data_IF_916990835312
#
_entry.id   IF_916990835312
#
_cell.length_a   1.000
_cell.length_b   1.000
_cell.length_c   1.000
_cell.angle_alpha   90.00
_cell.angle_beta   90.00
_cell.angle_gamma   90.00
#
_symmetry.space_group_name_H-M   'P 1'
#
loop_
_entity.id
_entity.type
_entity.pdbx_description
1 polymer ?
#
# COMPACT_ATOMS: atom_id res chain seq x y z
N UNK A 1 -70.41 -35.85 0.93
CA UNK A 1 -69.42 -37.05 1.22
C UNK A 1 -67.69 -35.48 0.06
N UNK A 2 -67.13 -35.31 1.28
CA UNK A 2 -65.46 -35.06 1.71
C UNK A 2 -65.17 -33.80 -0.03
N UNK A 3 -65.08 -32.73 0.32
CA UNK A 3 -64.32 -31.26 -0.55
C UNK A 3 -62.55 -32.10 -0.01
N UNK A 4 -61.47 -32.01 -1.25
CA UNK A 4 -60.37 -31.76 -1.32
C UNK A 4 -59.87 -30.45 -1.93
N UNK A 5 -59.43 -29.50 -0.67
CA UNK A 5 -58.32 -28.34 -1.32
C UNK A 5 -57.17 -28.87 -1.10
N UNK A 6 -56.54 -28.80 -2.07
CA UNK A 6 -55.28 -28.85 -2.20
C UNK A 6 -54.72 -27.62 -2.21
N UNK A 7 -53.93 -27.00 -1.46
CA UNK A 7 -52.87 -26.17 -1.12
C UNK A 7 -51.60 -26.28 -1.26
N UNK A 8 -51.45 -25.81 -2.71
CA UNK A 8 -50.20 -25.31 -3.20
C UNK A 8 -49.37 -24.94 -2.38
N UNK A 9 -48.25 -25.07 -2.09
CA UNK A 9 -47.16 -24.48 -1.43
C UNK A 9 -46.27 -24.03 -2.41
N UNK A 10 -46.32 -22.93 -2.68
CA UNK A 10 -45.23 -22.08 -4.01
C UNK A 10 -44.19 -22.13 -2.53
N UNK A 11 -43.37 -22.29 -2.75
CA UNK A 11 -41.42 -22.14 -2.62
C UNK A 11 -40.81 -21.15 -3.36
N UNK A 12 -40.94 -19.85 -2.97
CA UNK A 12 -40.19 -19.14 -3.79
C UNK A 12 -38.65 -18.83 -2.99
N UNK A 13 -37.96 -19.58 -3.84
CA UNK A 13 -36.53 -19.39 -4.03
C UNK A 13 -36.03 -18.15 -3.88
N UNK A 14 -35.75 -17.14 -3.02
CA UNK A 14 -35.63 -15.62 -3.20
C UNK A 14 -33.62 -16.55 -3.01
N UNK A 15 -33.26 -16.47 -4.21
CA UNK A 15 -31.49 -16.95 -4.83
C UNK A 15 -30.91 -15.04 -4.60
N UNK A 16 -30.38 -15.01 -3.13
CA UNK A 16 -29.61 -13.80 -3.14
C UNK A 16 -28.44 -14.24 -3.51
N UNK A 17 -28.54 -13.42 -5.25
CA UNK A 17 -26.95 -13.42 -5.39
C UNK A 17 -25.87 -12.45 -4.79
N UNK A 18 -25.47 -13.01 -3.93
CA UNK A 18 -23.95 -12.41 -3.43
C UNK A 18 -22.92 -12.50 -4.69
N UNK A 19 -22.63 -10.76 -4.79
CA UNK A 19 -21.51 -10.66 -5.78
C UNK A 19 -20.25 -11.75 -5.11
N UNK A 20 -20.01 -12.36 -5.62
CA UNK A 20 -18.80 -13.22 -4.76
C UNK A 20 -17.42 -12.13 -5.80
N UNK A 21 -16.91 -11.67 -4.88
CA UNK A 21 -15.96 -10.53 -5.07
C UNK A 21 -14.53 -11.97 -5.37
N UNK A 22 -14.30 -12.40 -7.00
CA UNK A 22 -13.53 -13.41 -7.07
C UNK A 22 -12.10 -12.39 -7.15
N UNK A 23 -11.43 -12.82 -6.15
CA UNK A 23 -10.24 -12.11 -5.78
C UNK A 23 -9.35 -12.53 -6.66
N UNK A 24 -9.33 -12.01 -8.34
CA UNK A 24 -8.52 -12.13 -9.14
C UNK A 24 -7.62 -13.09 -9.10
N UNK A 25 -6.87 -14.07 -9.50
CA UNK A 25 -5.87 -14.75 -9.55
C UNK A 25 -4.60 -14.16 -10.67
N UNK A 26 -4.75 -13.09 -10.67
CA UNK A 26 -3.61 -12.50 -11.14
C UNK A 26 -2.10 -12.44 -10.54
N UNK A 27 -1.24 -12.32 -11.76
CA UNK A 27 0.23 -12.95 -11.31
C UNK A 27 0.67 -11.54 -10.28
N UNK A 28 1.31 -11.36 -9.35
CA UNK A 28 2.05 -10.29 -8.75
C UNK A 28 3.04 -10.18 -9.44
N UNK A 29 3.28 -8.96 -9.04
CA UNK A 29 4.63 -8.18 -9.58
C UNK A 29 5.21 -8.17 -8.53
N UNK A 30 6.77 -8.25 -8.38
CA UNK A 30 7.19 -7.75 -7.18
C UNK A 30 7.42 -6.11 -7.07
N UNK A 31 7.76 -5.34 -8.06
CA UNK A 31 7.65 -4.10 -8.60
C UNK A 31 6.18 -3.49 -7.79
N UNK A 32 5.16 -3.71 -8.52
CA UNK A 32 3.92 -2.84 -7.74
C UNK A 32 3.41 -3.42 -6.85
N UNK A 33 3.25 -4.84 -6.86
CA UNK A 33 2.44 -5.46 -5.36
C UNK A 33 3.38 -5.38 -4.02
N UNK A 34 5.05 -6.03 -4.22
CA UNK A 34 5.48 -6.41 -3.06
C UNK A 34 6.05 -4.93 -2.28
N UNK A 35 7.09 -4.54 -2.99
CA UNK A 35 7.95 -3.30 -2.81
C UNK A 35 6.70 -2.13 -2.22
N UNK A 36 5.67 -1.81 -2.78
CA UNK A 36 4.56 -0.77 -1.89
C UNK A 36 4.42 -1.25 -0.61
N UNK A 37 3.90 -2.57 -0.59
CA UNK A 37 3.82 -3.30 0.81
C UNK A 37 5.28 -3.01 1.99
N UNK A 38 6.50 -3.13 1.59
CA UNK A 38 7.14 -3.17 2.33
C UNK A 38 7.35 -1.90 2.65
N UNK A 39 7.41 -0.89 2.06
CA UNK A 39 7.83 0.34 1.88
C UNK A 39 6.63 0.82 3.07
N UNK A 40 5.34 0.40 2.85
CA UNK A 40 4.36 0.81 3.63
C UNK A 40 4.23 0.94 5.01
N UNK A 41 5.02 -0.39 5.44
CA UNK A 41 5.10 -0.91 6.26
C UNK A 41 6.51 -0.40 6.92
N UNK A 42 7.34 -0.13 5.91
CA UNK A 42 8.23 0.82 7.23
C UNK A 42 9.93 -0.38 6.85
N UNK A 43 9.43 -1.88 5.93
CA UNK A 43 10.73 -2.39 5.92
C UNK A 43 11.82 -2.30 6.02
N UNK A 44 12.05 -1.47 4.73
CA UNK A 44 12.74 -0.82 3.29
C UNK A 44 13.16 0.44 3.74
N UNK A 45 12.78 0.94 5.29
CA UNK A 45 12.89 2.24 5.79
C UNK A 45 14.05 2.73 6.39
N UNK A 46 15.13 3.36 6.17
CA UNK A 46 16.41 4.30 6.34
C UNK A 46 16.80 3.59 7.73
N UNK A 47 15.60 3.54 8.95
CA UNK A 47 15.73 3.20 10.54
C UNK A 47 16.09 1.91 10.59
N UNK A 48 15.73 0.52 9.60
CA UNK A 48 16.19 -0.61 9.61
C UNK A 48 16.50 -1.67 8.41
N UNK A 49 15.84 -2.25 7.60
CA UNK A 49 16.35 -2.94 6.28
C UNK A 49 16.74 -1.98 5.39
N UNK A 50 16.43 -1.15 5.32
CA UNK A 50 16.55 0.38 4.25
C UNK A 50 18.38 0.95 4.64
N UNK A 51 18.71 0.44 5.82
CA UNK A 51 19.66 1.34 6.09
C UNK A 51 21.22 0.82 5.22
N UNK A 52 21.95 1.66 4.98
CA UNK A 52 23.20 1.24 4.19
C UNK A 52 23.37 -0.29 4.72
N UNK A 53 23.95 -0.24 5.64
CA UNK A 53 24.32 -1.99 6.17
C UNK A 53 23.10 -2.82 6.54
N UNK A 54 21.93 -2.61 6.43
CA UNK A 54 20.78 -3.01 6.91
C UNK A 54 20.93 -3.24 8.20
N UNK A 55 19.79 -4.45 8.79
CA UNK A 55 19.79 -4.81 10.03
C UNK A 55 19.30 -6.06 10.22
N UNK A 56 20.33 -6.82 11.33
CA UNK A 56 19.80 -8.38 11.68
C UNK A 56 20.42 -9.49 10.47
N UNK A 57 21.29 -8.75 9.46
CA UNK A 57 21.78 -9.67 8.41
C UNK A 57 21.36 -9.63 7.66
N UNK A 58 20.01 -8.66 6.94
CA UNK A 58 19.08 -8.34 6.10
C UNK A 58 19.04 -6.76 5.59
N UNK A 59 19.13 -6.94 4.28
CA UNK A 59 19.49 -5.31 4.21
C UNK A 59 18.35 -5.27 2.56
N UNK A 60 17.69 -4.35 2.54
CA UNK A 60 16.93 -3.83 1.77
C UNK A 60 17.72 -2.58 1.25
N UNK A 61 17.07 -2.14 -0.46
CA UNK A 61 17.33 -0.54 -0.55
C UNK A 61 16.65 0.24 -0.10
N UNK A 62 17.37 1.61 -0.05
CA UNK A 62 16.05 2.40 0.78
C UNK A 62 15.16 2.67 -0.10
N UNK A 63 14.16 2.25 0.68
CA UNK A 63 12.87 3.19 -0.03
C UNK A 63 12.33 2.25 -1.81
N UNK A 64 12.99 1.06 -1.67
CA UNK A 64 12.66 0.42 -3.07
C UNK A 64 13.68 0.71 -4.11
N UNK A 65 14.57 1.44 -4.35
CA UNK A 65 15.50 1.88 -4.99
C UNK A 65 15.92 0.63 -5.63
N UNK A 66 16.41 -0.43 -5.39
CA UNK A 66 16.83 -1.32 -6.40
C UNK A 66 16.01 -2.52 -6.16
N UNK A 67 14.96 -2.94 -6.93
CA UNK A 67 14.01 -4.13 -7.09
C UNK A 67 14.94 -5.24 -7.22
N UNK A 68 15.93 -5.24 -7.95
CA UNK A 68 16.82 -6.51 -8.18
C UNK A 68 17.63 -7.49 -7.16
N UNK A 69 18.21 -6.21 -6.28
CA UNK A 69 18.97 -6.17 -5.58
C UNK A 69 18.16 -7.24 -3.56
N UNK A 70 17.08 -6.50 -4.37
CA UNK A 70 15.85 -6.21 -3.14
C UNK A 70 15.74 -8.02 -3.05
N UNK A 71 14.98 -8.07 -3.80
CA UNK A 71 14.33 -9.64 -4.65
C UNK A 71 15.64 -10.46 -4.13
N UNK A 72 16.80 -9.95 -4.80
CA UNK A 72 18.11 -11.41 -4.44
C UNK A 72 17.91 -10.98 -2.72
N UNK A 73 18.04 -10.36 -2.50
CA UNK A 73 18.36 -10.39 -0.84
C UNK A 73 17.36 -11.13 0.28
N UNK A 74 15.92 -11.09 -0.68
CA UNK A 74 14.77 -11.21 0.29
C UNK A 74 14.72 -13.00 -0.24
N UNK A 75 14.79 -13.62 -1.39
CA UNK A 75 14.61 -14.75 -1.89
C UNK A 75 16.10 -15.42 -1.95
N UNK A 76 17.27 -15.58 -2.20
CA UNK A 76 18.51 -16.18 -2.54
C UNK A 76 19.67 -15.78 -1.92
N UNK A 77 19.86 -14.42 -1.01
CA UNK A 77 20.93 -14.59 0.24
C UNK A 77 20.61 -15.65 1.24
N UNK A 78 21.74 -15.55 2.17
CA UNK A 78 21.78 -16.56 3.38
C UNK A 78 21.10 -18.04 2.82
N UNK A 79 21.59 -18.02 1.65
CA UNK A 79 20.98 -19.19 1.23
C UNK A 79 19.47 -19.60 0.94
N UNK A 80 18.75 -18.62 0.88
CA UNK A 80 17.57 -18.60 0.45
C UNK A 80 16.52 -18.92 2.18
N UNK A 81 16.72 -18.72 3.14
CA UNK A 81 16.24 -19.44 4.25
C UNK A 81 15.50 -18.26 5.03
N UNK A 82 14.74 -17.13 3.96
CA UNK A 82 14.27 -16.80 4.44
C UNK A 82 12.42 -16.69 3.92
N UNK A 83 12.46 -17.98 2.99
CA UNK A 83 11.25 -18.18 2.14
C UNK A 83 11.55 -19.57 1.70
N UNK A 84 9.94 -19.90 2.31
CA UNK A 84 9.52 -21.09 2.69
C UNK A 84 8.45 -21.44 1.70
N UNK A 85 8.56 -22.16 0.20
CA UNK A 85 7.61 -21.75 -1.03
C UNK A 85 6.61 -22.89 -0.63
N UNK A 86 6.43 -23.63 0.47
CA UNK A 86 5.55 -24.73 0.73
C UNK A 86 4.82 -24.20 1.67
N UNK A 87 5.21 -23.33 2.64
CA UNK A 87 4.42 -22.87 3.23
C UNK A 87 4.77 -21.83 3.50
N UNK A 88 3.71 -20.45 2.86
CA UNK A 88 4.03 -19.37 2.72
C UNK A 88 4.00 -18.75 3.79
N UNK A 89 3.16 -18.67 4.31
CA UNK A 89 3.28 -18.15 5.91
C UNK A 89 4.02 -18.55 6.57
N UNK A 90 4.90 -19.42 6.94
CA UNK A 90 5.82 -19.82 7.85
C UNK A 90 7.18 -19.17 7.73
N UNK A 91 7.44 -18.86 6.11
CA UNK A 91 8.36 -17.84 5.30
C UNK A 91 8.73 -16.85 6.70
N UNK A 92 10.06 -16.75 7.21
CA UNK A 92 10.53 -15.63 8.04
C UNK A 92 10.10 -14.25 7.52
N UNK A 93 9.98 -14.26 6.32
CA UNK A 93 9.63 -12.78 5.29
C UNK A 93 8.62 -12.39 5.82
N UNK A 94 7.53 -13.29 6.65
CA UNK A 94 6.03 -13.00 6.69
C UNK A 94 6.17 -13.09 8.15
N UNK A 95 6.94 -14.24 9.02
CA UNK A 95 6.76 -14.29 10.73
C UNK A 95 7.36 -13.54 10.87
N UNK A 96 8.55 -13.02 11.07
CA UNK A 96 9.50 -11.48 11.36
C UNK A 96 7.97 -10.43 11.33
N UNK A 97 7.49 -9.83 10.31
CA UNK A 97 6.74 -8.60 10.68
C UNK A 97 5.62 -9.02 11.08
N UNK A 98 5.48 -9.88 11.06
CA UNK A 98 3.58 -10.33 12.26
C UNK A 98 4.11 -10.43 13.39
N UNK A 99 5.16 -10.77 13.86
CA UNK A 99 5.95 -10.97 15.00
C UNK A 99 5.19 -12.17 15.40
N UNK A 100 4.85 -13.43 15.09
CA UNK A 100 4.92 -14.56 15.18
C UNK A 100 6.36 -14.73 15.12
N UNK A 101 7.48 -14.80 14.93
CA UNK A 101 8.90 -15.11 15.84
C UNK A 101 9.07 -13.75 16.16
N UNK A 102 10.17 -13.62 17.27
CA UNK A 102 10.92 -12.41 17.59
C UNK A 102 11.49 -11.67 16.86
N UNK A 103 11.19 -10.35 16.54
CA UNK A 103 11.49 -9.30 15.49
C UNK A 103 11.68 -8.06 16.39
N UNK A 104 12.94 -7.65 16.23
CA UNK A 104 13.36 -6.35 16.82
C UNK A 104 12.22 -5.16 16.57
N UNK A 105 11.94 -4.73 15.24
CA UNK A 105 11.13 -4.32 15.26
C UNK A 105 9.87 -3.80 15.32
N UNK A 106 9.44 -5.18 16.07
CA UNK A 106 7.95 -5.24 16.51
C UNK A 106 6.80 -5.59 15.50
N UNK A 107 5.86 -6.07 15.80
CA UNK A 107 4.68 -6.20 14.87
C UNK A 107 4.43 -4.80 14.15
N UNK A 108 4.62 -5.21 12.72
CA UNK A 108 4.31 -3.53 11.68
C UNK A 108 3.50 -4.81 10.03
N UNK A 109 3.27 -5.89 10.50
CA UNK A 109 2.18 -6.72 10.13
C UNK A 109 1.11 -7.19 10.11
N UNK A 110 -0.41 -7.29 10.05
CA UNK A 110 -1.25 -8.16 10.50
C UNK A 110 -1.89 -9.11 9.67
N UNK A 111 -2.45 -10.31 9.93
CA UNK A 111 -2.37 -11.56 9.21
C UNK A 111 -3.80 -11.42 8.87
N UNK A 112 -4.45 -10.32 8.90
CA UNK A 112 -5.67 -10.32 8.61
C UNK A 112 -5.85 -8.93 7.73
N UNK A 113 -4.70 -8.85 7.48
CA UNK A 113 -4.61 -7.69 6.23
C UNK A 113 -4.31 -7.72 5.00
N UNK A 114 -4.70 -6.89 3.87
CA UNK A 114 -4.26 -7.30 2.20
C UNK A 114 -2.43 -7.51 2.13
N UNK A 115 -1.99 -6.64 3.03
CA UNK A 115 -0.60 -7.22 2.94
C UNK A 115 0.38 -7.83 3.04
N UNK A 116 -0.67 -8.56 3.90
CA UNK A 116 0.01 -9.97 4.35
C UNK A 116 -0.49 -11.25 3.33
N UNK A 117 -1.66 -10.97 2.79
CA UNK A 117 -2.43 -11.71 1.81
C UNK A 117 -1.67 -11.59 0.33
N UNK A 118 -0.99 -9.92 0.10
CA UNK A 118 0.08 -10.42 -0.88
C UNK A 118 1.24 -10.66 -0.94
N UNK A 119 2.32 -10.55 0.42
CA UNK A 119 3.56 -11.31 0.70
C UNK A 119 2.91 -12.52 0.34
N UNK A 120 2.42 -13.30 1.00
CA UNK A 120 2.23 -14.61 1.38
C UNK A 120 1.88 -15.63 -0.25
N UNK A 121 0.94 -14.74 -1.04
CA UNK A 121 0.46 -15.24 -2.66
C UNK A 121 1.55 -15.00 -2.99
N UNK A 122 2.57 -13.91 -3.18
CA UNK A 122 3.55 -13.67 -4.02
C UNK A 122 4.48 -14.68 -4.10
N UNK A 123 4.81 -15.38 -2.76
CA UNK A 123 5.80 -16.57 -2.37
C UNK A 123 4.80 -18.09 -2.84
N UNK A 124 3.91 -17.95 -2.79
CA UNK A 124 3.19 -18.92 -3.36
C UNK A 124 3.21 -19.02 -4.89
N UNK A 125 3.18 -17.90 -5.77
CA UNK A 125 3.62 -17.89 -6.99
C UNK A 125 5.00 -17.74 -7.68
N UNK A 126 5.59 -19.23 -6.62
CA UNK A 126 7.12 -18.75 -6.84
C UNK A 126 8.33 -17.40 -6.27
N UNK A 127 7.60 -16.38 -5.68
CA UNK A 127 8.52 -15.21 -5.92
C UNK A 127 8.85 -14.81 -7.26
N UNK A 128 8.09 -14.47 -7.91
CA UNK A 128 8.98 -13.91 -9.09
C UNK A 128 9.45 -12.56 -9.06
N UNK A 129 10.34 -12.37 -9.45
CA UNK A 129 11.44 -11.19 -9.16
C UNK A 129 10.91 -9.85 -10.52
N UNK A 130 11.29 -8.64 -10.35
CA UNK A 130 11.54 -7.94 -11.46
C UNK A 130 11.58 -7.95 -12.44
N UNK A 131 10.40 -7.90 -13.66
CA UNK A 131 10.80 -7.64 -15.34
C UNK A 131 10.97 -6.48 -15.66
N UNK A 132 11.94 -6.90 -16.85
CA UNK A 132 11.78 -5.68 -17.97
C UNK A 132 10.78 -5.31 -18.49
N UNK A 133 9.83 -6.09 -18.62
CA UNK A 133 7.92 -5.91 -19.00
C UNK A 133 7.15 -5.49 -18.23
N UNK A 134 7.40 -5.46 -16.51
CA UNK A 134 6.57 -4.77 -15.84
C UNK A 134 6.45 -3.61 -15.88
N UNK A 135 5.51 -2.66 -16.22
CA UNK A 135 4.64 -1.50 -17.07
C UNK A 135 4.96 -0.31 -15.69
N UNK A 136 5.63 0.79 -17.29
CA UNK A 136 5.83 1.66 -15.74
C UNK A 136 4.97 2.56 -15.38
N UNK A 137 4.75 3.09 -14.43
CA UNK A 137 3.84 4.53 -14.15
C UNK A 137 4.04 5.55 -15.14
N UNK A 138 2.64 5.81 -15.46
CA UNK A 138 3.27 7.01 -16.04
C UNK A 138 2.27 8.46 -16.40
N UNK A 139 1.12 7.94 -15.45
CA UNK A 139 0.57 8.56 -14.37
C UNK A 139 0.14 8.56 -12.72
N UNK A 140 -0.03 9.67 -12.08
CA UNK A 140 -0.22 9.38 -11.10
C UNK A 140 -1.43 10.44 -10.77
N UNK A 141 -2.93 9.94 -10.08
CA UNK A 141 -3.90 10.81 -9.68
C UNK A 141 -4.09 10.59 -7.99
N UNK A 142 -4.50 11.72 -7.62
CA UNK A 142 -4.77 11.77 -5.97
C UNK A 142 -6.39 12.75 -6.03
N UNK A 143 -6.98 11.77 -5.68
CA UNK A 143 -8.62 12.78 -5.35
C UNK A 143 -8.93 12.69 -3.52
N UNK A 144 -9.81 13.74 -3.41
CA UNK A 144 -9.43 15.09 -4.27
C UNK A 144 -8.51 15.77 -3.98
N UNK A 145 -8.38 16.74 -5.00
CA UNK A 145 -6.78 17.36 -5.77
C UNK A 145 -7.03 18.52 -4.68
N UNK A 146 -8.03 19.52 -4.78
CA UNK A 146 -8.32 20.29 -3.56
C UNK A 146 -9.47 19.91 -2.77
N UNK A 147 -9.19 20.52 -1.31
CA UNK A 147 -10.29 20.32 -0.41
C UNK A 147 -9.87 21.56 0.53
N UNK A 148 -10.84 22.02 1.30
CA UNK A 148 -10.52 22.67 2.79
C UNK A 148 -11.52 22.15 3.48
N UNK A 149 -10.85 22.06 4.55
CA UNK A 149 -11.34 21.17 5.88
C UNK A 149 -10.61 22.46 7.41
N UNK A 150 -11.97 22.21 8.06
CA UNK A 150 -11.92 22.68 9.37
C UNK A 150 -10.65 21.99 10.26
N UNK A 151 -10.73 22.35 11.36
CA UNK A 151 -9.68 22.01 12.43
C UNK A 151 -10.64 20.94 13.02
N UNK A 152 -10.10 19.46 13.22
CA UNK A 152 -10.81 18.82 13.61
C UNK A 152 -11.29 17.59 12.51
N UNK A 153 -11.39 18.18 11.30
CA UNK A 153 -12.06 17.38 9.64
C UNK A 153 -10.97 16.11 9.65
N UNK A 154 -11.38 15.50 8.92
CA UNK A 154 -11.06 14.10 8.32
C UNK A 154 -11.24 13.90 6.86
N UNK A 155 -10.44 13.93 5.75
CA UNK A 155 -10.31 13.86 4.59
C UNK A 155 -9.86 12.19 3.83
N UNK A 156 -10.85 11.32 3.39
CA UNK A 156 -10.14 10.05 2.92
C UNK A 156 -9.62 10.55 1.33
N UNK A 157 -8.10 10.32 1.29
CA UNK A 157 -7.55 10.40 -0.06
C UNK A 157 -8.02 9.00 -0.59
N UNK A 158 -8.24 9.20 -1.89
CA UNK A 158 -7.63 7.73 -2.55
C UNK A 158 -6.52 8.41 -4.00
N UNK A 159 -5.47 7.21 -3.92
CA UNK A 159 -4.71 7.26 -5.14
C UNK A 159 -4.79 6.64 -6.43
N UNK A 160 -4.80 6.64 -7.52
CA UNK A 160 -5.13 5.80 -8.67
C UNK A 160 -3.43 6.09 -9.41
N UNK A 161 -2.57 4.74 -10.17
CA UNK A 161 -1.97 4.85 -11.21
C UNK A 161 -2.27 4.31 -12.00
N UNK A 162 -1.63 5.17 -13.28
CA UNK A 162 -2.13 4.27 -14.42
C UNK A 162 -0.65 4.14 -15.50
N UNK A 163 -0.85 3.06 -15.84
CA UNK A 163 0.76 2.19 -16.45
C UNK A 163 0.28 2.30 -18.17
N UNK A 164 1.71 2.07 -18.32
CA UNK A 164 2.14 2.01 -19.56
C UNK A 164 1.59 0.83 -20.51
N UNK A 165 1.10 0.01 -20.13
CA UNK A 165 0.21 -1.17 -20.36
C UNK A 165 -1.75 -0.56 -20.76
N UNK A 166 -1.76 0.74 -20.47
CA UNK A 166 -2.67 0.83 -20.41
C UNK A 166 -4.31 0.30 -19.36
N UNK A 167 -3.19 -0.15 -18.03
CA UNK A 167 -4.11 -0.52 -17.24
C UNK A 167 -4.08 0.72 -16.24
N UNK A 168 -4.82 0.87 -14.85
CA UNK A 168 -4.89 1.74 -14.06
C UNK A 168 -5.47 0.85 -12.99
N UNK A 169 -5.00 1.28 -11.63
CA UNK A 169 -4.99 0.34 -10.71
C UNK A 169 -5.46 1.80 -9.54
N UNK A 170 -6.19 1.04 -8.05
CA UNK A 170 -6.57 1.71 -7.26
C UNK A 170 -5.32 1.19 -6.64
N UNK A 171 -4.25 2.81 -5.83
CA UNK A 171 -2.96 2.38 -5.50
C UNK A 171 -3.19 3.13 -3.82
N UNK A 172 -4.25 3.16 -3.43
CA UNK A 172 -4.89 4.16 -2.14
C UNK A 172 -4.04 3.25 -0.63
N UNK A 173 -4.48 2.24 -0.57
CA UNK A 173 -4.12 1.20 0.21
C UNK A 173 -2.57 0.58 0.13
N UNK A 174 -1.59 1.06 -1.04
CA UNK A 174 -0.50 0.97 -1.48
C UNK A 174 0.66 2.24 -1.12
N UNK A 175 -0.22 3.51 -1.32
CA UNK A 175 -0.01 4.80 -1.15
C UNK A 175 0.89 5.02 0.23
N UNK A 176 1.53 5.73 0.63
CA UNK A 176 2.02 6.05 1.71
C UNK A 176 1.57 7.88 1.90
N UNK A 177 1.21 8.40 2.26
CA UNK A 177 0.33 9.85 2.32
C UNK A 177 1.10 10.70 3.34
N UNK A 178 2.24 11.25 3.55
CA UNK A 178 2.60 12.40 4.36
C UNK A 178 2.70 13.63 3.85
N UNK A 179 2.40 14.53 5.30
CA UNK A 179 2.13 15.85 4.92
C UNK A 179 3.44 16.12 5.64
N UNK A 180 4.44 17.05 4.67
CA UNK A 180 5.75 17.99 4.65
C UNK A 180 5.19 19.13 5.08
N UNK A 181 5.64 19.67 5.88
CA UNK A 181 6.14 20.97 6.98
C UNK A 181 7.52 21.70 5.80
N UNK A 182 6.73 22.74 4.65
CA UNK A 182 8.14 22.99 4.35
C UNK A 182 7.78 24.54 4.18
N UNK A 183 8.03 25.29 5.61
CA UNK A 183 7.89 26.63 5.34
C UNK A 183 8.77 27.44 3.94
N UNK A 184 7.49 27.71 3.07
CA UNK A 184 7.49 28.64 1.84
C UNK A 184 7.50 30.07 2.34
N UNK A 185 9.08 30.30 2.45
CA UNK A 185 9.55 31.59 2.63
C UNK A 185 9.15 32.80 1.63
N UNK A 186 7.80 33.00 1.05
CA UNK A 186 7.34 33.66 0.09
C UNK A 186 7.36 35.02 0.75
N UNK A 187 8.23 36.09 0.78
CA UNK A 187 7.88 37.18 1.20
C UNK A 187 6.70 38.16 0.56
N UNK A 188 5.52 37.80 0.90
CA UNK A 188 4.87 38.85 0.71
C UNK A 188 3.29 37.97 0.59
N UNK A 189 2.88 37.40 1.80
CA UNK A 189 1.37 37.38 2.02
C UNK A 189 1.34 37.76 3.51
N UNK A 190 0.58 38.63 3.98
CA UNK A 190 -0.18 38.70 4.91
C UNK A 190 -1.14 37.99 5.07
N UNK A 191 -1.04 37.51 6.59
CA UNK A 191 -1.98 36.67 7.18
C UNK A 191 -2.61 35.79 6.90
N UNK A 192 -2.98 34.44 6.78
CA UNK A 192 -3.71 33.48 6.51
C UNK A 192 -3.33 32.91 5.00
N UNK A 193 -2.58 32.10 5.38
CA UNK A 193 -2.52 30.62 4.30
C UNK A 193 -1.73 29.52 4.93
N UNK A 194 -1.88 28.55 5.82
CA UNK A 194 -0.51 27.87 6.52
C UNK A 194 -0.56 26.56 5.00
N UNK A 195 -0.22 26.70 3.76
CA UNK A 195 0.00 25.80 2.79
C UNK A 195 0.55 24.49 3.63
N UNK A 196 0.34 23.32 3.95
CA UNK A 196 0.88 22.10 4.18
C UNK A 196 1.10 21.22 2.73
N UNK A 197 1.97 21.22 2.41
CA UNK A 197 2.46 20.35 1.28
C UNK A 197 2.32 18.45 1.50
N UNK A 198 1.07 18.10 0.96
CA UNK A 198 1.11 16.50 0.91
C UNK A 198 2.08 16.21 -0.26
N UNK A 199 2.98 15.53 0.33
CA UNK A 199 3.74 14.36 -0.07
C UNK A 199 3.56 13.01 -0.31
N UNK A 200 3.07 12.64 -2.06
CA UNK A 200 2.79 10.91 -1.69
C UNK A 200 4.23 10.35 -2.49
N UNK A 201 4.62 8.92 -1.54
CA UNK A 201 5.84 8.18 -2.39
C UNK A 201 4.79 6.95 -2.80
N UNK A 202 5.00 6.36 -3.85
CA UNK A 202 4.16 5.31 -4.60
C UNK A 202 5.42 4.07 -4.85
N UNK A 203 6.39 3.73 -4.02
CA UNK A 203 8.08 3.11 -3.86
C UNK A 203 7.26 1.35 -5.45
N UNK A 204 7.59 2.01 -6.20
CA UNK A 204 7.79 1.27 -7.18
C UNK A 204 7.62 1.74 -8.48
N UNK A 205 7.19 3.07 -9.03
CA UNK A 205 7.39 3.40 -9.57
C UNK A 205 9.13 4.31 -9.48
N UNK A 206 9.63 4.71 -11.16
CA UNK A 206 11.09 5.10 -11.04
C UNK A 206 10.89 6.67 -10.45
N UNK A 207 12.12 7.03 -9.31
CA UNK A 207 12.26 8.73 -8.60
C UNK A 207 11.36 9.25 -9.43
N UNK A 208 11.19 9.41 -10.79
CA UNK A 208 10.00 10.70 -11.05
C UNK A 208 8.69 10.32 -10.49
N UNK A 209 8.39 9.33 -10.24
CA UNK A 209 6.91 9.65 -9.85
C UNK A 209 6.20 9.79 -8.04
N UNK A 210 7.62 10.63 -7.94
CA UNK A 210 7.02 11.44 -6.65
C UNK A 210 6.10 12.78 -6.49
N UNK A 211 4.75 12.40 -6.24
CA UNK A 211 3.56 13.38 -6.33
C UNK A 211 3.80 14.23 -5.38
N UNK A 212 4.69 15.63 -5.79
CA UNK A 212 4.06 16.74 -4.95
C UNK A 212 2.97 17.64 -4.98
N UNK A 213 2.12 17.65 -3.76
CA UNK A 213 0.49 18.31 -4.05
C UNK A 213 0.58 19.00 -3.00
N UNK A 214 0.33 20.38 -3.59
CA UNK A 214 0.42 21.80 -2.14
C UNK A 214 -1.22 21.42 -1.98
N UNK A 215 -1.30 20.86 -0.84
CA UNK A 215 -3.24 21.31 -0.12
C UNK A 215 -3.38 22.02 0.47
N UNK A 216 -3.84 23.42 0.14
CA UNK A 216 -4.49 24.73 0.81
C UNK A 216 -5.11 24.31 1.85
N UNK A 217 -4.57 24.42 3.15
CA UNK A 217 -5.38 24.26 4.34
C UNK A 217 -6.20 25.90 4.52
N UNK A 218 -7.29 25.99 4.53
CA UNK A 218 -7.64 27.31 5.16
C UNK A 218 -8.72 27.32 6.31
N UNK A 219 -7.94 27.34 7.55
CA UNK A 219 -7.61 27.40 8.73
C UNK A 219 -8.93 28.69 9.19
N UNK A 220 -10.51 28.04 8.88
CA UNK A 220 -11.18 29.20 9.25
C UNK A 220 -11.89 29.05 10.37
N UNK A 221 -10.77 29.62 11.46
CA UNK A 221 -10.75 29.47 12.86
C UNK A 221 -10.65 31.40 13.07
N UNK A 222 -12.25 31.57 13.39
CA UNK A 222 -12.50 32.88 14.06
C UNK A 222 -11.18 33.55 15.13
N UNK A 223 -10.94 34.71 14.78
CA UNK A 223 -9.98 35.30 15.95
C UNK A 223 -10.79 35.14 17.16
N UNK A 224 -10.09 34.90 18.28
CA UNK A 224 -10.49 34.76 19.84
C UNK A 224 -8.88 34.89 20.34
N UNK A 225 -8.18 36.52 20.64
CA UNK A 225 -7.02 36.27 21.46
C UNK A 225 -6.86 35.89 22.36
N UNK A 226 -6.09 34.95 22.99
CA UNK A 226 -5.49 34.77 24.20
C UNK A 226 -3.43 34.96 24.01
#
# INVERSE_FOLDING_TARGET
MKSRIALGQALLFLTLSLPAVAKENHKLSFRHDVLPVLSKTGCNGGGCHGALAGKGGFRLSLNAYDPATDHYNITRENRGRRIEFTTPASSLFVTKPTAAVRHKGGKVLHENSEAYSILTRWIQQGAPGPSANDPTIERFEISPTISQLKKGQTLQLTAKAFFSDGTDRDVTQRARFASLWFPLFLPAVTEAILSKTLYIDFFGANAEAIGVFSMIYAVVGSCASL
#
